data_IF_775167150786
#
_entry.id   IF_775167150786
#
_cell.length_a   1.000
_cell.length_b   1.000
_cell.length_c   1.000
_cell.angle_alpha   90.00
_cell.angle_beta   90.00
_cell.angle_gamma   90.00
#
_symmetry.space_group_name_H-M   'P 1'
#
loop_
_entity.id
_entity.type
_entity.pdbx_description
1 polymer ?
#
# COMPACT_ATOMS: atom_id res chain seq x y z
N UNK A 1 -11.79 12.40 2.53
CA UNK A 1 -10.42 12.81 2.55
C UNK A 1 -9.14 12.61 3.22
N UNK A 2 -8.40 12.41 2.95
CA UNK A 2 -7.42 11.80 4.09
C UNK A 2 -5.94 12.58 3.84
N UNK A 3 -5.19 12.72 4.83
CA UNK A 3 -4.03 13.44 4.58
C UNK A 3 -2.69 12.18 4.69
N UNK A 4 -3.44 11.28 4.76
CA UNK A 4 -2.78 9.88 4.21
C UNK A 4 -2.34 9.69 2.53
N UNK A 5 -1.22 9.03 2.43
CA UNK A 5 -1.07 8.32 0.94
C UNK A 5 -1.12 7.14 0.58
N UNK A 6 -2.07 6.53 -0.20
CA UNK A 6 -2.00 5.29 -0.90
C UNK A 6 -1.13 5.24 -2.01
N UNK A 7 0.03 3.75 -2.45
CA UNK A 7 0.27 3.57 -3.27
C UNK A 7 0.46 1.97 -3.67
N UNK A 8 0.79 1.53 -5.11
CA UNK A 8 -0.05 0.54 -5.19
C UNK A 8 1.66 0.60 -6.17
N UNK A 9 2.73 -0.66 -6.10
CA UNK A 9 3.50 -1.10 -6.53
C UNK A 9 3.38 -2.40 -7.20
N UNK A 10 3.61 -2.70 -8.67
CA UNK A 10 3.64 -4.09 -9.08
C UNK A 10 4.79 -4.40 -9.90
N UNK A 11 5.08 -5.80 -9.72
CA UNK A 11 6.49 -5.53 -9.36
C UNK A 11 6.78 -7.23 -10.74
N UNK A 12 7.64 -7.13 -11.32
CA UNK A 12 8.26 -8.74 -12.12
C UNK A 12 8.49 -9.68 -11.11
N UNK A 13 8.65 -10.59 -11.73
CA UNK A 13 9.19 -11.77 -11.38
C UNK A 13 11.10 -11.63 -10.34
N UNK A 14 11.15 -11.79 -8.91
CA UNK A 14 12.10 -11.56 -8.66
C UNK A 14 12.03 -13.12 -7.44
N UNK A 15 13.51 -13.36 -7.46
CA UNK A 15 13.97 -14.07 -5.98
C UNK A 15 13.96 -13.96 -5.02
N UNK A 16 14.32 -14.35 -3.86
CA UNK A 16 14.09 -13.89 -2.49
C UNK A 16 12.97 -13.43 -2.03
N UNK A 17 12.89 -12.80 -0.66
CA UNK A 17 11.93 -12.43 0.26
C UNK A 17 11.20 -11.50 -0.72
N UNK A 18 9.95 -11.44 -0.84
CA UNK A 18 8.76 -10.41 -1.01
C UNK A 18 8.43 -9.29 -0.12
N UNK A 19 8.48 -9.54 0.70
CA UNK A 19 8.25 -8.68 1.98
C UNK A 19 9.83 -7.42 2.16
N UNK A 20 10.93 -8.23 1.93
CA UNK A 20 12.16 -7.42 2.18
C UNK A 20 12.62 -6.54 0.58
N UNK A 21 11.71 -6.86 -0.50
CA UNK A 21 11.93 -5.63 -1.68
C UNK A 21 10.53 -5.32 -1.55
N UNK A 22 9.55 -5.27 -0.96
CA UNK A 22 8.90 -4.35 -0.71
C UNK A 22 9.18 -3.22 0.35
N UNK A 23 9.84 -3.95 1.41
CA UNK A 23 10.61 -2.48 2.17
C UNK A 23 11.24 -2.06 1.21
N UNK A 24 12.45 -2.08 0.71
CA UNK A 24 13.66 -1.42 -0.08
C UNK A 24 12.50 -0.58 -1.51
N UNK A 25 11.37 -1.04 -1.65
CA UNK A 25 10.64 0.00 -2.65
C UNK A 25 9.91 0.89 -1.83
N UNK A 26 9.26 0.66 -0.68
CA UNK A 26 8.88 1.67 0.11
C UNK A 26 9.64 2.49 0.36
N UNK A 27 11.13 2.52 0.63
CA UNK A 27 12.15 3.67 0.73
C UNK A 27 12.19 4.43 -0.47
N UNK A 28 12.29 3.39 -1.18
CA UNK A 28 12.83 4.32 -2.81
C UNK A 28 11.73 5.26 -3.33
N UNK A 29 10.31 4.71 -2.91
CA UNK A 29 9.52 5.49 -3.30
C UNK A 29 9.43 6.89 -2.40
N UNK A 30 9.76 7.35 -1.11
CA UNK A 30 9.63 7.93 -0.92
C UNK A 30 8.84 8.32 0.49
N UNK A 31 8.28 6.86 0.39
CA UNK A 31 6.73 6.81 1.18
C UNK A 31 7.20 6.89 2.62
N UNK A 32 8.60 7.37 3.36
CA UNK A 32 8.05 7.80 4.48
C UNK A 32 8.55 8.98 4.81
N UNK A 33 8.48 9.76 3.55
CA UNK A 33 8.63 11.24 3.39
C UNK A 33 7.70 12.04 3.87
N UNK A 34 6.35 11.04 4.07
CA UNK A 34 4.92 12.32 4.39
C UNK A 34 5.27 12.93 6.28
N UNK A 35 4.67 13.64 6.09
CA UNK A 35 4.60 14.67 7.43
C UNK A 35 4.30 13.59 8.46
N UNK A 36 3.32 12.89 8.17
CA UNK A 36 2.52 12.09 9.53
C UNK A 36 2.75 10.19 9.47
N UNK A 37 3.66 10.56 8.17
CA UNK A 37 4.36 8.72 8.95
C UNK A 37 3.09 7.61 8.83
N UNK A 38 2.55 8.31 7.60
CA UNK A 38 1.04 7.33 7.10
C UNK A 38 0.98 6.67 5.96
N UNK A 39 1.72 6.28 5.24
CA UNK A 39 1.58 6.17 3.77
C UNK A 39 1.87 4.68 4.36
N UNK A 40 0.78 4.40 3.03
CA UNK A 40 0.44 2.62 2.50
C UNK A 40 1.09 2.45 1.54
N UNK A 41 1.69 1.38 1.45
CA UNK A 41 2.34 0.36 0.02
C UNK A 41 1.42 -0.88 -0.27
N UNK A 42 0.92 -1.10 -1.26
CA UNK A 42 0.32 -2.57 -1.59
C UNK A 42 1.67 -2.71 -2.81
N UNK A 43 2.32 -3.48 -2.33
CA UNK A 43 3.45 -4.28 -3.46
C UNK A 43 3.15 -6.00 -3.93
N UNK A 44 3.00 -5.70 -4.89
CA UNK A 44 2.31 -7.16 -5.59
C UNK A 44 2.93 -7.67 -6.87
N UNK A 45 3.54 -9.22 -6.66
CA UNK A 45 4.36 -9.59 -7.54
C UNK A 45 2.98 -10.60 -7.59
N UNK A 46 2.68 -10.17 -9.44
CA UNK A 46 2.01 -11.61 -9.98
C UNK A 46 2.37 -12.49 -10.46
N UNK A 47 3.59 -12.71 -10.69
CA UNK A 47 3.74 -13.83 -11.33
C UNK A 47 4.35 -14.78 -10.19
N UNK A 48 4.56 -14.38 -9.18
CA UNK A 48 4.74 -15.22 -7.86
C UNK A 48 3.76 -15.19 -7.04
N UNK A 49 2.33 -14.70 -7.44
CA UNK A 49 1.08 -15.26 -6.31
C UNK A 49 1.13 -14.23 -5.05
N UNK A 50 2.20 -13.46 -5.03
CA UNK A 50 2.51 -12.73 -3.96
C UNK A 50 2.56 -11.40 -4.03
N UNK A 51 1.84 -11.07 -2.35
CA UNK A 51 1.30 -9.26 -2.34
C UNK A 51 2.16 -9.24 -0.57
N UNK A 52 2.20 -8.22 -0.53
CA UNK A 52 2.71 -7.74 0.82
C UNK A 52 2.05 -6.11 0.86
N UNK A 53 1.91 -5.62 1.83
CA UNK A 53 1.13 -4.11 2.43
C UNK A 53 1.89 -3.68 3.44
N UNK A 54 2.48 -2.45 3.38
CA UNK A 54 3.17 -2.11 4.57
C UNK A 54 2.77 -0.56 4.77
N UNK A 55 2.47 -0.27 5.80
CA UNK A 55 2.08 0.67 6.86
C UNK A 55 2.99 1.26 7.15
N UNK A 56 3.03 3.04 6.91
CA UNK A 56 4.53 3.55 7.82
C UNK A 56 3.87 3.46 9.16
N UNK A 57 4.75 3.88 10.03
CA UNK A 57 4.77 3.76 11.71
C UNK A 57 4.03 4.08 12.05
N UNK A 58 2.98 5.14 11.85
CA UNK A 58 2.14 6.13 12.50
C UNK A 58 0.72 5.23 11.68
N UNK A 59 0.51 5.07 10.60
CA UNK A 59 -0.95 4.16 10.30
C UNK A 59 -0.96 2.89 11.12
N UNK A 60 0.35 2.39 11.28
CA UNK A 60 0.42 1.05 11.59
C UNK A 60 -0.17 1.09 13.45
N UNK A 61 0.44 1.82 14.01
CA UNK A 61 0.45 2.31 15.19
C UNK A 61 -1.36 2.25 15.73
N UNK A 62 -1.75 3.17 14.73
CA UNK A 62 -3.45 3.86 15.04
C UNK A 62 -4.39 2.21 14.41
N UNK A 63 -3.77 1.18 13.65
CA UNK A 63 -4.57 0.51 13.01
C UNK A 63 -4.32 -0.99 13.67
N UNK A 64 -3.22 -0.91 13.76
CA UNK A 64 -3.20 -2.84 14.80
C UNK A 64 -3.03 -3.66 13.90
N UNK A 65 -2.19 -4.50 14.42
CA UNK A 65 -1.66 -5.74 13.18
C UNK A 65 -3.56 -6.38 12.60
N UNK A 66 -4.19 -6.36 13.32
CA UNK A 66 -5.65 -7.02 12.94
C UNK A 66 -5.95 -6.41 11.61
N UNK A 67 -5.89 -5.03 11.35
CA UNK A 67 -6.41 -4.69 10.28
C UNK A 67 -6.15 -5.18 8.51
N UNK A 68 -4.18 -5.12 8.94
CA UNK A 68 -3.28 -5.47 8.18
C UNK A 68 -3.56 -7.03 7.54
N UNK A 69 -4.10 -7.95 8.76
CA UNK A 69 -4.28 -9.52 8.78
C UNK A 69 -5.88 -9.26 8.04
N UNK A 70 -6.61 -8.71 8.13
CA UNK A 70 -7.96 -8.40 7.51
C UNK A 70 -7.61 -7.75 5.89
N UNK A 71 -6.83 -7.09 5.55
CA UNK A 71 -6.79 -6.53 4.43
C UNK A 71 -6.44 -7.48 3.47
N UNK A 72 -5.20 -8.42 4.00
CA UNK A 72 -3.97 -9.21 3.19
C UNK A 72 -5.33 -10.83 3.02
N UNK A 73 -6.37 -10.62 3.99
CA UNK A 73 -7.75 -11.52 3.42
C UNK A 73 -8.44 -11.42 2.28
N UNK A 74 -8.62 -9.96 2.26
CA UNK A 74 -9.74 -9.81 1.53
C UNK A 74 -8.60 -9.63 0.01
N UNK A 75 -7.70 -9.35 0.02
CA UNK A 75 -6.59 -9.81 -1.02
C UNK A 75 -6.50 -11.17 -1.96
N UNK A 76 -6.23 -12.02 -0.62
CA UNK A 76 -6.13 -13.09 -1.08
C UNK A 76 -7.10 -13.46 -1.44
N UNK A 77 -8.44 -13.68 -0.97
CA UNK A 77 -10.34 -14.58 -1.33
C UNK A 77 -10.12 -13.83 -2.94
N UNK A 78 -9.87 -12.78 -2.73
CA UNK A 78 -10.30 -12.40 -4.69
C UNK A 78 -8.84 -12.59 -5.44
N UNK A 79 -7.39 -12.87 -5.00
CA UNK A 79 -6.86 -12.86 -6.29
C UNK A 79 -6.83 -14.42 -6.54
N UNK A 80 -7.18 -15.57 -5.24
CA UNK A 80 -7.73 -16.91 -5.39
C UNK A 80 -8.75 -17.11 -6.62
N UNK A 81 -10.08 -16.10 -6.63
CA UNK A 81 -10.45 -16.10 -7.30
C UNK A 81 -10.30 -15.43 -9.04
N UNK A 82 -9.42 -14.85 -9.02
CA UNK A 82 -8.95 -14.00 -10.52
C UNK A 82 -9.23 -12.83 -10.37
N UNK A 83 -10.00 -12.39 -9.39
CA UNK A 83 -10.53 -11.29 -9.44
C UNK A 83 -9.50 -10.05 -8.87
N UNK A 84 -8.73 -9.73 -9.51
CA UNK A 84 -7.02 -9.23 -9.04
C UNK A 84 -7.47 -7.97 -8.70
N UNK A 85 -8.18 -7.05 -9.58
CA UNK A 85 -8.45 -5.82 -9.87
C UNK A 85 -9.69 -5.39 -8.97
N UNK A 86 -10.35 -6.25 -8.46
CA UNK A 86 -11.81 -6.31 -7.63
C UNK A 86 -10.90 -6.10 -6.72
N UNK A 87 -9.98 -7.12 -5.81
CA UNK A 87 -9.95 -7.18 -4.79
C UNK A 87 -8.98 -6.19 -4.27
N UNK A 88 -8.21 -5.45 -5.19
CA UNK A 88 -6.94 -4.40 -4.90
C UNK A 88 -8.20 -2.88 -4.92
N UNK A 89 -8.85 -2.56 -5.97
CA UNK A 89 -9.92 -1.83 -4.96
C UNK A 89 -10.55 -1.63 -3.80
N UNK A 90 -10.82 -3.18 -3.26
CA UNK A 90 -11.53 -2.89 -2.23
C UNK A 90 -10.93 -3.08 -0.90
N UNK A 91 -9.79 -3.27 -1.24
CA UNK A 91 -8.08 -3.34 -0.44
C UNK A 91 -7.84 -2.08 -0.55
N UNK A 92 -7.79 -1.20 -0.87
CA UNK A 92 -7.45 0.16 -1.40
C UNK A 92 -8.47 1.35 -0.58
N UNK A 93 -9.95 0.69 -0.99
CA UNK A 93 -11.24 1.53 -0.21
C UNK A 93 -10.80 1.50 1.26
N UNK A 94 -10.62 0.33 1.51
CA UNK A 94 -10.85 -0.22 3.39
C UNK A 94 -9.82 0.37 3.77
N UNK A 95 -8.09 0.50 2.93
CA UNK A 95 -7.43 1.66 3.89
C UNK A 95 -7.69 2.97 3.35
N UNK A 96 -8.23 3.21 2.85
CA UNK A 96 -8.41 4.81 2.46
C UNK A 96 -9.26 5.19 3.44
N UNK A 97 -10.05 4.64 3.92
CA UNK A 97 -11.16 4.50 4.90
C UNK A 97 -10.75 4.41 6.45
N UNK A 98 -9.54 3.84 6.38
CA UNK A 98 -8.84 4.07 7.93
C UNK A 98 -8.21 5.00 7.89
N UNK A 99 -7.20 5.34 7.22
CA UNK A 99 -6.49 6.87 6.63
C UNK A 99 -7.40 8.32 6.84
N UNK A 100 -8.54 8.10 6.14
CA UNK A 100 -9.81 9.14 6.73
C UNK A 100 -9.93 8.92 8.08
N UNK A 101 -10.57 8.37 8.66
CA UNK A 101 -10.48 8.23 10.44
C UNK A 101 -9.68 8.37 11.28
N UNK A 102 -7.92 8.36 11.04
CA UNK A 102 -7.24 8.70 11.71
C UNK A 102 -6.45 10.38 11.45
N UNK A 103 -6.27 10.00 10.00
CA UNK A 103 -6.23 11.39 9.61
C UNK A 103 -6.84 12.04 8.71
N UNK A 104 -7.55 12.45 9.35
CA UNK A 104 -8.36 13.60 7.98
C UNK A 104 -8.15 14.40 7.39
N UNK A 105 -8.39 15.02 6.42
CA UNK A 105 -8.18 15.68 5.25
C UNK A 105 -7.84 17.34 5.98
N UNK A 106 -7.10 18.49 6.31
CA UNK A 106 -6.80 19.50 6.38
C UNK A 106 -6.39 20.55 5.56
N UNK A 107 -7.37 20.84 4.94
CA UNK A 107 -7.02 21.27 3.61
C UNK A 107 -6.54 23.05 4.11
N UNK A 108 -6.38 23.27 5.12
CA UNK A 108 -5.30 24.65 5.95
C UNK A 108 -3.88 24.08 5.65
N UNK A 109 -3.38 22.78 6.27
CA UNK A 109 -2.03 22.72 6.57
C UNK A 109 -1.61 21.10 5.91
N UNK A 110 -2.61 20.49 4.68
CA UNK A 110 -2.14 19.22 4.33
C UNK A 110 -2.00 19.81 2.74
N UNK A 111 -1.10 18.77 2.32
CA UNK A 111 -0.86 19.16 0.88
C UNK A 111 -0.37 17.53 0.27
N UNK A 112 -0.48 17.49 -0.97
CA UNK A 112 -0.68 16.04 -1.37
C UNK A 112 1.06 15.59 -1.85
N UNK A 113 1.54 14.56 -0.86
CA UNK A 113 3.35 14.60 -0.45
C UNK A 113 3.46 13.82 -1.86
N UNK A 114 2.79 12.72 -1.89
CA UNK A 114 3.15 11.49 -3.15
C UNK A 114 1.92 11.65 -4.08
N UNK A 115 1.93 11.55 -4.82
CA UNK A 115 1.09 10.79 -6.25
C UNK A 115 0.40 9.76 -5.84
N UNK A 116 -1.19 10.17 -6.47
CA UNK A 116 -2.28 8.66 -5.99
C UNK A 116 -2.38 8.02 -7.40
N UNK A 117 -1.27 7.38 -7.41
CA UNK A 117 -1.27 6.63 -8.94
C UNK A 117 -0.84 5.44 -8.84
N UNK A 118 -0.70 4.54 -9.29
CA UNK A 118 -0.42 3.11 -9.72
C UNK A 118 1.02 3.29 -9.89
N UNK A 119 2.18 2.64 -9.26
CA UNK A 119 3.40 2.24 -9.71
C UNK A 119 3.97 1.40 -10.34
N UNK A 120 4.26 1.18 -11.69
CA UNK A 120 4.62 -0.29 -12.02
C UNK A 120 5.88 -0.09 -12.14
N UNK A 121 6.40 -0.70 -11.12
CA UNK A 121 7.97 -0.89 -10.86
C UNK A 121 8.87 -0.65 -12.01
N UNK A 122 10.03 0.37 -11.90
CA UNK A 122 10.92 0.93 -12.60
C UNK A 122 11.42 -0.45 -12.79
N UNK A 123 11.60 -1.42 -11.92
CA UNK A 123 12.56 -2.93 -12.48
C UNK A 123 12.22 -3.43 -13.38
N UNK A 124 10.36 -3.58 -13.79
CA UNK A 124 10.16 -3.88 -15.24
C UNK A 124 10.67 -3.95 -16.09
N UNK A 125 11.69 -2.72 -16.40
CA UNK A 125 12.57 -2.71 -16.95
C UNK A 125 13.44 -3.13 -17.50
N UNK A 126 13.87 -3.56 -17.12
CA UNK A 126 15.00 -4.10 -17.17
C UNK A 126 16.02 -3.90 -17.85
#
# INVERSE_FOLDING_TARGET
>A
RTSGEVRVSVSPFFWGSVRSVAERAFDRMGMTATKDRNGILFFIVPARRRFTVLGDREIHARVGQDFWEALAAVLSEHFRKGEFTEGLVRAIEAAGEKLAEHFPYDAATDVNELPDEVDFSRSIKK
#
